data_IF_438663552454
#
_entry.id   IF_438663552454
#
_cell.length_a   1.000
_cell.length_b   1.000
_cell.length_c   1.000
_cell.angle_alpha   90.00
_cell.angle_beta   90.00
_cell.angle_gamma   90.00
#
_symmetry.space_group_name_H-M   'P 1'
#
loop_
_entity.id
_entity.type
_entity.pdbx_description
1 polymer ?
#
# COMPACT_ATOMS: atom_id res chain seq x y z
N UNK A 1 -7.93 8.57 3.02
CA UNK A 1 -6.98 9.85 2.54
C UNK A 1 -6.45 9.06 0.51
N UNK A 2 -5.62 7.66 1.10
CA UNK A 2 -5.18 7.88 -0.37
C UNK A 2 -6.37 7.28 -1.43
N UNK A 3 -7.30 6.56 -1.07
CA UNK A 3 -8.21 6.48 -1.88
C UNK A 3 -8.85 7.62 -2.55
N UNK A 4 -9.39 8.56 -1.90
CA UNK A 4 -9.87 9.32 -2.49
C UNK A 4 -8.96 10.69 -3.01
N UNK A 5 -7.49 10.08 -2.94
CA UNK A 5 -6.61 10.77 -3.56
C UNK A 5 -6.16 10.41 -5.13
N UNK A 6 -6.42 9.00 -4.93
CA UNK A 6 -6.25 8.08 -6.40
C UNK A 6 -7.53 8.50 -7.20
N UNK A 7 -8.66 8.66 -6.36
CA UNK A 7 -9.75 8.69 -7.36
C UNK A 7 -9.96 10.12 -8.07
N UNK A 8 -9.54 11.07 -7.35
CA UNK A 8 -9.32 12.65 -7.65
C UNK A 8 -8.05 13.01 -9.02
N UNK A 9 -7.22 11.82 -8.78
CA UNK A 9 -6.11 12.13 -9.72
C UNK A 9 -6.58 11.05 -11.54
N UNK A 10 -6.79 10.00 -10.80
CA UNK A 10 -7.44 8.69 -11.85
C UNK A 10 -6.50 8.24 -12.30
N UNK A 11 -5.95 7.55 -11.12
CA UNK A 11 -4.90 6.70 -11.15
C UNK A 11 -5.29 5.37 -11.57
N UNK A 12 -4.01 4.54 -12.26
CA UNK A 12 -4.14 2.89 -12.39
C UNK A 12 -3.58 2.15 -11.76
N UNK A 13 -2.53 2.49 -10.58
CA UNK A 13 -1.84 2.20 -9.74
C UNK A 13 -1.37 3.05 -8.32
N UNK A 14 -1.57 2.57 -7.10
CA UNK A 14 -1.14 2.41 -6.33
C UNK A 14 0.61 2.21 -5.64
N UNK A 15 1.85 2.93 -5.20
CA UNK A 15 3.05 2.41 -5.07
C UNK A 15 2.99 2.50 -3.57
N UNK A 16 2.89 1.53 -2.65
CA UNK A 16 3.27 1.66 -1.84
C UNK A 16 4.79 0.94 -1.24
N UNK A 17 5.53 1.71 0.14
CA UNK A 17 6.48 1.47 0.33
C UNK A 17 6.23 0.28 1.90
N UNK A 18 6.88 -0.40 1.87
CA UNK A 18 7.01 -1.37 3.51
C UNK A 18 8.25 -1.32 3.94
N UNK A 19 8.35 -1.38 5.03
CA UNK A 19 9.93 -1.72 6.06
C UNK A 19 9.42 -2.59 6.76
N UNK A 20 10.35 -3.98 6.53
CA UNK A 20 10.08 -4.96 7.31
C UNK A 20 11.85 -4.53 8.64
N UNK A 21 10.72 -4.32 9.43
CA UNK A 21 11.75 -4.16 10.98
C UNK A 21 11.74 -4.92 11.53
N UNK A 22 12.71 -5.58 11.29
CA UNK A 22 13.97 -6.73 11.88
C UNK A 22 13.67 -8.00 11.43
N UNK A 23 13.60 -8.87 10.89
CA UNK A 23 13.52 -10.38 10.64
C UNK A 23 12.53 -11.32 10.84
N UNK A 24 11.73 -11.06 11.28
CA UNK A 24 10.46 -11.43 11.60
C UNK A 24 9.09 -11.31 10.66
N UNK A 25 8.12 -12.59 10.39
CA UNK A 25 7.23 -12.65 9.53
C UNK A 25 7.32 -11.56 8.54
N UNK A 26 6.94 -11.31 7.04
CA UNK A 26 7.33 -9.88 6.39
C UNK A 26 5.48 -9.23 7.10
N UNK A 27 5.90 -8.08 8.36
CA UNK A 27 4.82 -7.61 8.65
C UNK A 27 4.45 -6.59 7.80
N UNK A 28 3.14 -6.44 7.15
CA UNK A 28 2.96 -4.76 6.12
C UNK A 28 2.79 -3.95 7.38
N UNK A 29 2.98 -2.87 7.12
CA UNK A 29 2.78 -1.94 7.96
C UNK A 29 1.34 -1.75 7.54
N UNK A 30 0.84 -0.88 9.19
CA UNK A 30 -0.66 -0.62 9.28
C UNK A 30 -1.29 -0.30 7.65
N UNK A 31 -0.25 1.12 7.37
CA UNK A 31 -0.97 1.71 6.14
C UNK A 31 -0.32 0.80 4.87
N UNK A 32 0.09 -0.18 4.74
CA UNK A 32 0.28 -1.29 3.39
C UNK A 32 -0.72 -2.13 3.87
N UNK A 33 -0.90 -2.73 5.22
CA UNK A 33 -2.24 -3.57 5.13
C UNK A 33 -3.50 -3.10 5.00
N UNK A 34 -4.04 -1.94 5.35
CA UNK A 34 -5.16 -1.11 5.14
C UNK A 34 -5.59 -1.00 3.36
N UNK A 35 -4.47 -0.56 3.21
CA UNK A 35 -4.53 -0.56 1.15
C UNK A 35 -4.73 -1.86 0.55
N UNK A 36 -3.37 -2.97 0.81
CA UNK A 36 -3.86 -4.11 0.52
C UNK A 36 -5.42 -4.65 0.71
N UNK A 37 -5.87 -4.40 1.53
CA UNK A 37 -6.68 -5.74 2.43
C UNK A 37 -8.33 -5.09 1.40
N UNK A 38 -8.41 -3.64 1.05
CA UNK A 38 -9.54 -2.62 0.17
C UNK A 38 -8.97 -2.63 -0.62
N UNK A 39 -8.34 -2.99 -1.45
CA UNK A 39 -7.66 -2.01 -2.99
C UNK A 39 -9.07 -2.06 -3.67
N UNK A 40 -8.91 -0.90 -4.30
CA UNK A 40 -9.87 -0.55 -5.73
C UNK A 40 -9.42 -0.48 -6.99
N UNK A 41 -8.17 -0.61 -7.10
CA UNK A 41 -6.72 0.35 -7.32
C UNK A 41 -5.93 -1.03 -7.56
N UNK A 42 -5.11 -1.42 -8.58
CA UNK A 42 -3.97 -1.70 -8.28
C UNK A 42 -2.76 -1.55 -7.63
N UNK A 43 -2.22 -2.50 -6.74
CA UNK A 43 -0.67 -2.08 -5.56
C UNK A 43 0.21 -2.56 -5.73
N UNK A 44 1.24 -2.27 -5.89
CA UNK A 44 2.35 -2.46 -5.80
C UNK A 44 2.89 -2.22 -4.76
N UNK A 45 3.42 -3.37 -3.85
CA UNK A 45 4.57 -3.45 -2.76
C UNK A 45 5.45 -3.35 -2.84
N UNK A 46 6.58 -1.84 -2.67
CA UNK A 46 7.82 -2.14 -2.73
C UNK A 46 8.39 -2.62 -1.27
N UNK A 47 9.35 -3.25 -1.20
CA UNK A 47 10.32 -3.37 0.09
C UNK A 47 11.73 -2.73 0.18
N UNK A 48 11.33 -1.71 1.32
CA UNK A 48 12.41 -0.89 1.19
C UNK A 48 13.39 -1.10 2.52
#
# INVERSE_FOLDING_TARGET
>A
MIYGEAEKRDVDLIVIGTHSKNGLSPLLGSVATSVVNYAKYDVLLVRI
#
